data_IF_782975846250
#
_entry.id   IF_782975846250
#
_cell.length_a   1.000
_cell.length_b   1.000
_cell.length_c   1.000
_cell.angle_alpha   90.00
_cell.angle_beta   90.00
_cell.angle_gamma   90.00
#
_symmetry.space_group_name_H-M   'P 1'
#
loop_
_entity.id
_entity.type
_entity.pdbx_description
1 polymer ?
#
# COMPACT_ATOMS: atom_id res chain seq x y z
N UNK A 1 -7.51 -8.98 6.96
CA UNK A 1 -7.94 -9.74 6.11
C UNK A 1 -7.29 -9.24 4.42
N UNK A 2 -7.34 -10.11 3.14
CA UNK A 2 -7.50 -9.39 2.09
C UNK A 2 -8.67 -8.89 1.80
N UNK A 3 -8.30 -7.93 0.86
CA UNK A 3 -10.22 -6.85 0.55
C UNK A 3 -10.20 -7.66 -0.80
N UNK A 4 -11.45 -7.21 -1.36
CA UNK A 4 -11.75 -8.18 -2.04
C UNK A 4 -10.85 -7.57 -3.60
N UNK A 5 -10.76 -6.15 -3.58
CA UNK A 5 -9.71 -5.53 -4.56
C UNK A 5 -8.42 -6.14 -4.54
N UNK A 6 -7.77 -6.82 -3.57
CA UNK A 6 -6.70 -7.53 -3.59
C UNK A 6 -6.96 -8.81 -4.47
N UNK A 7 -8.17 -9.58 -4.04
CA UNK A 7 -8.05 -10.82 -4.15
C UNK A 7 -8.68 -10.72 -6.08
N UNK A 8 -9.27 -9.62 -6.43
CA UNK A 8 -9.61 -9.40 -7.91
C UNK A 8 -8.16 -9.27 -8.72
N UNK A 9 -7.40 -8.22 -8.07
CA UNK A 9 -6.05 -7.72 -8.77
C UNK A 9 -5.10 -8.80 -8.99
N UNK A 10 -4.97 -10.08 -8.06
CA UNK A 10 -4.57 -11.24 -7.56
C UNK A 10 -5.14 -11.76 -8.78
N UNK A 11 -6.35 -12.52 -9.70
CA UNK A 11 -6.85 -12.89 -10.49
C UNK A 11 -6.65 -12.57 -11.70
N UNK A 12 -6.76 -11.21 -11.80
CA UNK A 12 -6.00 -10.41 -13.35
C UNK A 12 -4.73 -10.67 -13.12
N UNK A 13 -3.90 -10.75 -12.32
CA UNK A 13 -2.44 -10.92 -12.41
C UNK A 13 -2.37 -12.32 -12.75
N UNK A 14 -2.61 -13.20 -12.35
CA UNK A 14 -2.76 -14.61 -12.51
C UNK A 14 -3.04 -14.95 -13.58
N UNK A 15 -4.20 -14.44 -14.22
CA UNK A 15 -4.89 -14.96 -15.55
C UNK A 15 -3.31 -14.18 -16.89
N UNK A 16 -3.24 -12.62 -16.70
CA UNK A 16 -2.29 -12.39 -17.27
C UNK A 16 -1.06 -12.94 -18.01
N UNK A 17 -0.13 -13.55 -16.66
CA UNK A 17 0.91 -13.68 -16.13
C UNK A 17 0.92 -15.29 -16.92
N UNK A 18 -0.11 -15.98 -17.22
CA UNK A 18 0.46 -17.19 -18.42
C UNK A 18 0.29 -16.97 -19.60
N UNK A 19 -0.41 -15.58 -20.66
CA UNK A 19 -0.64 -15.54 -21.29
C UNK A 19 0.26 -13.85 -21.88
N UNK A 20 0.51 -13.01 -20.82
CA UNK A 20 1.14 -11.86 -21.51
C UNK A 20 2.82 -11.91 -21.04
N UNK A 21 3.54 -11.14 -21.93
CA UNK A 21 5.05 -10.53 -21.32
C UNK A 21 5.14 -10.02 -19.86
N UNK A 22 5.63 -10.22 -19.04
CA UNK A 22 6.12 -9.53 -18.21
C UNK A 22 6.34 -7.42 -17.63
N UNK A 23 6.31 -7.20 -18.68
CA UNK A 23 6.31 -5.44 -19.09
C UNK A 23 4.96 -5.29 -19.74
N UNK A 24 4.02 -6.25 -19.89
CA UNK A 24 2.40 -5.67 -20.26
C UNK A 24 1.83 -4.90 -19.04
N UNK A 25 1.45 -3.67 -19.38
CA UNK A 25 0.75 -2.69 -18.71
C UNK A 25 -0.38 -3.00 -18.12
N UNK A 26 -0.99 -4.02 -18.01
CA UNK A 26 -2.32 -4.38 -17.44
C UNK A 26 -1.67 -5.69 -16.03
N UNK A 27 -0.76 -6.11 -16.91
CA UNK A 27 -0.05 -6.90 -15.61
C UNK A 27 0.88 -6.43 -14.60
N UNK A 28 1.52 -5.28 -15.13
CA UNK A 28 2.18 -4.43 -14.41
C UNK A 28 1.57 -3.59 -13.35
N UNK A 29 0.14 -3.04 -14.27
CA UNK A 29 -0.69 -2.35 -13.53
C UNK A 29 -1.51 -3.09 -12.06
N UNK A 30 -1.89 -4.01 -12.54
CA UNK A 30 -2.27 -5.61 -11.33
C UNK A 30 -1.44 -5.78 -10.66
N UNK A 31 0.12 -5.93 -10.73
CA UNK A 31 1.15 -6.00 -9.62
C UNK A 31 1.15 -4.73 -8.60
N UNK A 32 0.68 -3.45 -9.38
CA UNK A 32 0.91 -2.12 -8.46
C UNK A 32 -0.22 -2.22 -7.67
N UNK A 33 -1.44 -3.15 -8.00
CA UNK A 33 -2.58 -2.34 -7.76
C UNK A 33 -2.35 -3.41 -5.71
N UNK A 34 -1.77 -4.49 -6.01
CA UNK A 34 -1.65 -5.60 -4.75
C UNK A 34 -0.68 -5.16 -3.89
N UNK A 35 0.53 -4.32 -4.71
CA UNK A 35 1.33 -3.80 -3.64
C UNK A 35 1.16 -2.56 -2.55
N UNK A 36 0.45 -1.69 -2.85
CA UNK A 36 -0.51 -0.57 -2.68
C UNK A 36 -1.66 -1.44 -1.44
N UNK A 37 -2.44 -2.14 -2.09
CA UNK A 37 -3.27 -2.95 -0.94
C UNK A 37 -2.82 -3.58 0.29
N UNK A 38 -1.46 -3.92 -0.37
CA UNK A 38 -0.51 -4.83 1.35
C UNK A 38 -0.12 -3.88 2.15
N UNK A 39 0.28 -2.70 1.14
CA UNK A 39 0.73 -1.79 2.29
C UNK A 39 -0.30 -0.99 3.22
N UNK A 40 -1.70 -0.92 2.21
CA UNK A 40 -2.67 -0.72 3.24
C UNK A 40 -3.32 -1.56 4.30
N UNK A 41 -3.31 -2.63 3.90
CA UNK A 41 -3.55 -3.87 5.31
C UNK A 41 -2.26 -3.64 6.19
N UNK A 42 -1.44 -3.84 6.04
CA UNK A 42 0.20 -3.78 6.89
C UNK A 42 -0.24 -2.73 7.49
N UNK A 43 -0.49 -1.36 7.40
CA UNK A 43 -0.67 0.30 7.81
C UNK A 43 -2.16 -0.48 9.03
N UNK A 44 -3.06 -0.83 8.44
CA UNK A 44 -4.03 -0.99 9.12
C UNK A 44 -4.03 -1.93 10.39
N UNK A 45 -3.29 -3.08 9.99
CA UNK A 45 -3.03 -3.62 11.19
C UNK A 45 -1.87 -3.27 11.94
N UNK A 46 -0.83 -2.58 12.06
CA UNK A 46 -0.53 -1.82 12.75
C UNK A 46 -1.10 -1.06 13.83
N UNK A 47 -1.98 -0.27 13.04
CA UNK A 47 -3.07 0.94 13.97
C UNK A 47 -4.14 -0.02 14.72
N UNK A 48 -4.76 -1.00 14.57
CA UNK A 48 -5.37 -1.83 15.00
C UNK A 48 -4.75 -2.64 15.95
N UNK A 49 -3.34 -2.98 16.13
CA UNK A 49 -2.56 -3.69 17.91
C UNK A 49 -1.55 -2.00 18.24
N UNK A 50 -1.96 -1.28 18.00
CA UNK A 50 -1.45 0.46 18.13
C UNK A 50 -2.16 0.63 19.37
N UNK A 51 -1.45 0.59 20.85
CA UNK A 51 -1.89 0.89 21.87
C UNK A 51 -2.10 2.66 21.35
N UNK A 52 -3.37 3.08 22.20
CA UNK A 52 -3.71 4.20 22.59
C UNK A 52 -2.82 5.15 22.20
N UNK A 53 -2.44 6.05 21.05
CA UNK A 53 -1.68 7.25 20.75
C UNK A 53 -1.90 8.30 21.73
N UNK A 54 -1.07 8.22 22.49
CA UNK A 54 -1.30 9.90 23.20
C UNK A 54 -0.76 11.14 22.27
N UNK A 55 -1.61 11.93 22.53
CA UNK A 55 -1.48 13.45 21.52
C UNK A 55 0.08 13.68 21.79
N UNK A 56 0.39 13.52 22.24
CA UNK A 56 2.06 14.33 22.04
C UNK A 56 2.99 13.19 20.89
N UNK A 57 2.51 12.04 21.32
CA UNK A 57 3.02 11.06 19.96
C UNK A 57 2.43 11.14 18.75
N UNK A 58 0.94 11.82 18.58
CA UNK A 58 0.57 11.97 17.30
C UNK A 58 1.03 12.85 16.72
N UNK A 59 1.71 13.74 17.63
CA UNK A 59 2.04 15.57 17.08
C UNK A 59 3.58 14.89 16.31
N UNK A 60 4.19 13.95 16.97
CA UNK A 60 5.40 13.46 16.41
C UNK A 60 5.78 12.96 15.39
N UNK A 61 4.00 11.79 15.21
CA UNK A 61 4.35 11.44 13.68
C UNK A 61 4.01 11.90 12.87
N UNK A 62 3.16 13.35 12.95
CA UNK A 62 2.61 14.16 12.17
C UNK A 62 3.56 14.83 11.27
N UNK A 63 4.51 15.38 12.73
CA UNK A 63 5.85 16.08 12.12
C UNK A 63 6.80 15.42 11.47
N UNK A 64 7.08 14.02 11.83
CA UNK A 64 8.05 13.08 10.91
C UNK A 64 7.55 13.08 9.07
N UNK A 65 6.07 12.94 9.09
CA UNK A 65 4.95 12.55 8.06
C UNK A 65 4.94 14.04 7.23
N UNK A 66 4.97 15.12 8.22
CA UNK A 66 5.17 16.67 7.27
C UNK A 66 6.01 16.38 6.40
N UNK A 67 6.07 16.97 5.56
CA UNK A 67 6.64 17.17 3.98
C UNK A 67 7.95 18.48 4.55
N UNK A 68 8.96 17.76 4.54
CA UNK A 68 10.17 18.77 4.76
C UNK A 68 10.40 19.72 4.02
N UNK A 69 10.03 20.84 4.28
CA UNK A 69 10.04 21.60 3.47
C UNK A 69 11.07 22.63 2.65
N UNK A 70 12.25 21.43 2.37
CA UNK A 70 13.49 21.81 2.17
C UNK A 70 14.70 20.86 1.43
N UNK A 71 13.59 19.99 0.74
CA UNK A 71 14.50 18.99 -0.50
C UNK A 71 13.69 19.19 -1.72
N UNK A 72 13.56 20.38 -2.12
CA UNK A 72 13.46 20.24 -3.78
C UNK A 72 13.68 21.77 -4.27
N UNK A 73 14.94 22.10 -3.96
CA UNK A 73 15.66 23.39 -4.33
C UNK A 73 16.71 22.63 -5.70
#
# INVERSE_FOLDING_TARGET
>A
MSSFAYRAARGRYASLGRSRPDDDPELVASRVIMQELALIDAISRALMKAPPVREEIREQIIALLAPSEGVLA
#
